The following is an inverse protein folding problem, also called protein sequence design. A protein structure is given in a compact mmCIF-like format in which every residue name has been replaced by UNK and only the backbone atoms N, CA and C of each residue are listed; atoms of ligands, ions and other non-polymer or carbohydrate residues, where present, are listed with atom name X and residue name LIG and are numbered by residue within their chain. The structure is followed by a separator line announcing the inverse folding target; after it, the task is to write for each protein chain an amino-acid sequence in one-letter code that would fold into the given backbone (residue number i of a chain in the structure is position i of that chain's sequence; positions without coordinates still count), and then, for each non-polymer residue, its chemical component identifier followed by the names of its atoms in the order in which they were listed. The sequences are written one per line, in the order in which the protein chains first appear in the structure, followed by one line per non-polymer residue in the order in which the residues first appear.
data_IF_778855062782
#
_entry.id   IF_778855062782
#
_cell.length_a   1.000
_cell.length_b   1.000
_cell.length_c   1.000
_cell.angle_alpha   90.00
_cell.angle_beta   90.00
_cell.angle_gamma   90.00
#
_symmetry.space_group_name_H-M   'P 1'
#
loop_
_entity.id
_entity.type
_entity.pdbx_description
1 polymer ?
#
# COMPACT_ATOMS: atom_id res chain seq x y z
N UNK A 1 17.64 -3.12 -0.63
CA UNK A 1 15.92 -3.37 -0.69
C UNK A 1 15.12 -4.39 -1.43
N UNK A 2 16.66 -5.66 -1.71
CA UNK A 2 15.86 -6.59 -2.07
C UNK A 2 15.07 -7.25 -0.81
N UNK A 3 16.17 -7.32 0.19
CA UNK A 3 15.50 -8.33 1.05
C UNK A 3 14.51 -7.83 1.80
N UNK A 4 14.09 -6.43 2.01
CA UNK A 4 12.54 -6.59 2.54
C UNK A 4 11.45 -6.98 1.74
N UNK A 5 11.75 -6.90 0.55
CA UNK A 5 10.88 -7.18 -0.53
C UNK A 5 11.02 -8.72 -1.08
N UNK A 6 11.85 -9.75 -0.47
CA UNK A 6 11.80 -10.61 -0.29
C UNK A 6 10.91 -11.15 0.88
N UNK A 7 11.10 -10.74 2.32
CA UNK A 7 10.11 -11.45 3.31
C UNK A 7 8.19 -10.57 3.17
N UNK A 8 8.54 -10.04 2.34
CA UNK A 8 6.98 -9.48 1.80
C UNK A 8 6.65 -9.85 0.69
N UNK A 9 7.19 -11.11 -0.06
CA UNK A 9 7.14 -12.26 -1.03
C UNK A 9 6.84 -13.84 -0.47
N UNK A 10 6.58 -13.96 0.75
CA UNK A 10 5.83 -15.13 1.41
C UNK A 10 4.62 -15.08 0.41
N UNK A 11 3.89 -16.20 0.34
CA UNK A 11 2.39 -17.04 -0.68
C UNK A 11 1.67 -16.05 -0.15
N UNK A 12 1.10 -15.34 0.94
CA UNK A 12 0.36 -14.65 1.27
C UNK A 12 -0.04 -13.37 0.65
N UNK A 13 1.37 -12.18 -0.05
CA UNK A 13 1.10 -11.04 -0.01
C UNK A 13 0.87 -11.27 -1.88
N UNK A 14 -0.11 -10.09 -1.64
CA UNK A 14 -0.09 -9.96 -2.83
C UNK A 14 0.25 -8.33 -3.63
N UNK A 15 1.13 -7.98 -4.41
CA UNK A 15 1.26 -6.79 -5.20
C UNK A 15 0.03 -6.11 -5.98
N UNK A 16 -0.50 -4.91 -5.49
CA UNK A 16 -1.63 -4.35 -5.89
C UNK A 16 -1.27 -3.59 -6.78
N UNK A 17 -0.32 -2.77 -6.54
CA UNK A 17 0.60 -1.35 -7.28
C UNK A 17 1.67 -1.16 -6.94
N UNK A 18 2.52 -0.58 -8.48
CA UNK A 18 3.99 -0.51 -8.50
C UNK A 18 3.80 1.30 -9.29
N UNK A 19 4.35 1.56 -8.59
CA UNK A 19 4.42 3.52 -9.69
C UNK A 19 6.11 3.31 -9.61
N UNK A 20 6.45 3.70 -10.44
CA UNK A 20 8.30 4.19 -11.12
C UNK A 20 8.09 5.35 -11.78
N UNK A 21 8.40 6.27 -11.04
CA UNK A 21 8.59 7.57 -11.16
C UNK A 21 10.75 7.72 -11.98
N UNK A 22 11.01 7.77 -13.01
CA UNK A 22 12.16 8.22 -13.57
C UNK A 22 12.25 9.42 -13.37
N UNK A 23 11.64 10.75 -13.22
CA UNK A 23 11.57 11.73 -13.48
C UNK A 23 12.31 12.01 -11.93
N UNK A 24 11.62 12.07 -11.03
CA UNK A 24 11.39 11.87 -9.62
C UNK A 24 12.35 11.10 -8.95
N UNK A 25 12.64 9.73 -9.33
CA UNK A 25 13.77 8.91 -8.78
C UNK A 25 12.95 8.61 -7.64
N UNK A 26 11.68 7.84 -7.72
CA UNK A 26 10.74 7.50 -6.70
C UNK A 26 9.94 5.95 -7.33
N UNK A 27 10.07 5.14 -6.19
CA UNK A 27 9.53 3.92 -6.51
C UNK A 27 9.11 3.63 -5.31
N UNK A 28 7.30 3.47 -5.44
CA UNK A 28 6.48 2.84 -4.19
C UNK A 28 5.39 1.94 -5.11
N UNK A 29 5.95 0.79 -3.87
CA UNK A 29 4.68 -0.14 -4.24
C UNK A 29 4.06 -0.85 -2.69
N UNK A 30 2.57 -1.09 -3.20
CA UNK A 30 2.06 -1.86 -2.54
C UNK A 30 1.52 -3.11 -2.47
N UNK A 31 1.19 -3.69 -1.27
CA UNK A 31 1.35 -5.04 -1.18
C UNK A 31 0.07 -5.39 -0.15
N UNK A 32 -1.11 -6.08 -0.50
CA UNK A 32 -2.06 -6.32 0.70
C UNK A 32 -1.67 -7.51 0.83
N UNK A 33 -2.27 -8.49 2.30
CA UNK A 33 -2.48 -9.63 2.26
C UNK A 33 -3.88 -10.34 2.48
N UNK A 34 -4.34 -11.26 1.92
CA UNK A 34 -6.02 -11.39 1.90
C UNK A 34 -5.49 -13.08 2.33
N UNK A 35 -6.35 -12.98 3.41
CA UNK A 35 -7.10 -14.61 3.77
C UNK A 35 -8.62 -14.68 3.94
N UNK A 36 -9.34 -15.16 3.26
CA UNK A 36 -10.43 -15.63 2.83
C UNK A 36 -11.68 -14.50 2.52
N UNK A 37 -10.77 -14.35 1.64
CA UNK A 37 -11.39 -12.82 0.75
C UNK A 37 -11.16 -12.01 1.81
N UNK A 38 -11.10 -11.68 2.85
CA UNK A 38 -10.84 -10.48 3.52
C UNK A 38 -9.16 -10.08 3.52
N UNK A 39 -9.00 -8.88 3.67
CA UNK A 39 -7.53 -7.60 3.83
C UNK A 39 -7.24 -7.89 5.40
N UNK A 40 -6.23 -8.76 5.42
CA UNK A 40 -5.66 -8.88 6.90
C UNK A 40 -3.90 -8.30 6.99
N UNK A 41 -3.90 -7.24 6.09
CA UNK A 41 -2.27 -6.58 6.12
C UNK A 41 -2.33 -6.17 4.64
N UNK A 42 -1.53 -4.69 5.08
CA UNK A 42 -1.19 -3.72 3.85
C UNK A 42 0.29 -3.51 3.99
N UNK A 43 1.20 -3.43 3.64
CA UNK A 43 2.34 -2.95 3.28
C UNK A 43 2.61 -2.14 2.10
N UNK A 44 3.28 -0.45 2.86
CA UNK A 44 3.24 0.06 1.21
C UNK A 44 5.05 0.35 1.45
N UNK A 45 6.15 -0.12 0.71
CA UNK A 45 7.33 0.56 0.22
C UNK A 45 7.59 1.87 -0.77
N UNK A 46 7.84 2.76 0.00
CA UNK A 46 8.10 4.00 -0.55
C UNK A 46 9.39 4.21 -0.70
N UNK A 47 10.25 4.50 -1.87
CA UNK A 47 12.04 4.98 -1.75
C UNK A 47 12.35 6.03 -2.93
N UNK A 48 12.59 6.57 -2.83
CA UNK A 48 13.79 7.65 -3.27
C UNK A 48 15.43 7.19 -3.19
N UNK A 49 15.86 8.09 -3.47
CA UNK A 49 17.72 8.07 -3.46
C UNK A 49 18.20 8.21 -2.12
N UNK A 50 17.56 8.71 -1.12
CA UNK A 50 18.17 9.52 -0.08
C UNK A 50 17.08 8.44 1.45
N UNK A 51 15.81 8.21 0.87
CA UNK A 51 14.63 7.92 2.06
C UNK A 51 14.07 6.74 1.45
N UNK A 52 13.90 5.80 2.74
CA UNK A 52 12.91 4.57 2.66
C UNK A 52 11.74 5.14 3.77
N UNK A 53 10.36 4.79 3.44
CA UNK A 53 9.47 5.12 3.92
C UNK A 53 8.60 3.21 3.95
N UNK A 54 8.33 2.83 4.81
CA UNK A 54 7.92 1.35 5.10
C UNK A 54 6.80 1.56 6.22
N UNK A 55 5.75 1.10 5.52
CA UNK A 55 4.79 1.10 6.33
C UNK A 55 3.99 -0.04 6.04
N UNK A 56 3.95 -0.75 7.61
CA UNK A 56 3.23 -1.94 7.95
C UNK A 56 1.98 -2.81 8.36
N UNK A 57 1.00 -2.33 7.68
CA UNK A 57 -0.60 -2.57 8.83
C UNK A 57 -1.16 -3.97 8.69
N UNK A 58 -1.06 -4.35 9.98
CA UNK A 58 -1.18 -5.83 10.39
C UNK A 58 -2.93 -6.04 11.43
N UNK A 59 -3.66 -6.54 10.70
CA UNK A 59 -4.85 -7.12 11.20
C UNK A 59 -6.17 -6.50 10.09
N UNK A 60 -7.39 -6.58 10.52
CA UNK A 60 -8.30 -6.91 9.86
C UNK A 60 -8.46 -5.08 9.43
N UNK A 61 -8.70 -4.94 7.73
CA UNK A 61 -8.46 -4.23 6.79
C UNK A 61 -10.14 -3.67 6.30
N UNK A 62 -10.66 -2.66 6.79
CA UNK A 62 -11.76 -2.15 6.15
C UNK A 62 -11.49 -1.45 5.21
N UNK A 63 -11.26 -0.74 3.51
CA UNK A 63 -10.93 -0.63 2.75
C UNK A 63 -12.07 0.85 2.90
N UNK A 64 -13.40 0.32 3.26
CA UNK A 64 -14.43 2.06 3.22
C UNK A 64 -14.01 2.91 4.28
N UNK A 65 -13.26 2.24 5.64
CA UNK A 65 -12.89 2.80 6.75
C UNK A 65 -11.67 3.40 6.73
N UNK A 66 -10.27 2.79 5.42
CA UNK A 66 -9.42 3.40 5.14
C UNK A 66 -9.47 4.96 4.09
N UNK A 67 -10.57 4.69 3.49
CA UNK A 67 -10.66 5.58 2.90
C UNK A 67 -11.55 7.19 3.66
N UNK A 68 -12.91 6.53 4.26
CA UNK A 68 -12.72 7.49 5.51
C UNK A 68 -11.96 8.34 6.15
N UNK A 69 -10.57 7.48 6.21
CA UNK A 69 -9.39 8.74 6.91
C UNK A 69 -9.16 9.97 6.12
N UNK A 70 -9.08 9.90 4.68
CA UNK A 70 -9.10 10.67 4.03
C UNK A 70 -9.39 12.28 4.41
N UNK A 71 -8.88 13.44 4.47
CA UNK A 71 -9.44 14.72 4.03
C UNK A 71 -8.85 14.57 6.46
N UNK A 72 -8.59 13.56 6.82
CA UNK A 72 -8.23 13.57 8.24
C UNK A 72 -7.11 13.07 8.61
N UNK A 73 -6.10 13.60 9.48
CA UNK A 73 -4.49 13.27 9.95
C UNK A 73 -3.56 14.08 9.01
N UNK A 74 -3.80 15.07 8.17
CA UNK A 74 -3.00 15.23 7.14
C UNK A 74 -2.69 14.61 5.83
N UNK A 75 -3.73 13.51 5.75
CA UNK A 75 -3.93 13.03 4.53
C UNK A 75 -5.32 13.76 3.24
N UNK A 76 -5.20 14.03 2.16
CA UNK A 76 -5.91 14.67 1.67
C UNK A 76 -7.04 13.53 1.02
N UNK A 77 -8.21 14.23 1.08
CA UNK A 77 -9.75 13.81 0.57
C UNK A 77 -9.30 13.46 -0.88
N UNK A 78 -9.21 11.99 -1.17
CA UNK A 78 -9.20 11.53 -2.25
C UNK A 78 -10.76 11.22 -2.84
N UNK A 79 -11.15 11.90 -4.43
CA UNK A 79 -12.43 11.63 -4.90
C UNK A 79 -11.98 10.03 -5.69
N UNK A 80 -12.06 8.87 -4.78
CA UNK A 80 -11.99 7.82 -5.28
C UNK A 80 -13.41 7.33 -5.83
N UNK A 81 -13.28 7.73 -7.80
CA UNK A 81 -14.22 7.03 -8.32
C UNK A 81 -14.26 5.47 -8.63
N UNK A 82 -15.80 5.04 -7.76
CA UNK A 82 -15.48 3.49 -7.35
C UNK A 82 -16.51 2.93 -8.83
N UNK A 83 -15.90 1.74 -9.82
CA UNK A 83 -16.46 1.32 -10.46
C UNK A 83 -17.94 1.31 -10.12
N UNK A 84 -18.91 1.02 -11.01
CA UNK A 84 -20.34 0.69 -10.96
C UNK A 84 -20.50 -0.58 -10.48
N UNK A 85 -21.73 -0.96 -9.67
CA UNK A 85 -21.83 -2.37 -9.18
C UNK A 85 -22.13 -3.48 -9.81
#
# INVERSE_FOLDING_TARGET
MESLRAEVKGPAWTKMASVRSRKEGQDVDVFLKLEKEKIVGLVVIAAQATQLTFVNIVGPIDLDQLAALGGHFGVPELEIKRPPK
#
